data_IF_017148964448
#
_entry.id   IF_017148964448
#
_cell.length_a   1.000
_cell.length_b   1.000
_cell.length_c   1.000
_cell.angle_alpha   90.00
_cell.angle_beta   90.00
_cell.angle_gamma   90.00
#
_symmetry.space_group_name_H-M   'P 1'
#
loop_
_entity.id
_entity.type
_entity.pdbx_description
1 polymer ?
#
# COMPACT_ATOMS: atom_id res chain seq x y z
N UNK A 1 36.64 -5.41 -11.22
CA UNK A 1 35.76 -4.66 -10.86
C UNK A 1 34.80 -5.32 -9.48
N UNK A 2 34.90 -4.72 -8.48
CA UNK A 2 33.98 -5.56 -7.77
C UNK A 2 32.31 -5.47 -8.00
N UNK A 3 31.16 -6.47 -7.77
CA UNK A 3 30.33 -6.72 -8.26
C UNK A 3 29.51 -5.46 -7.28
N UNK A 4 27.98 -5.29 -7.42
CA UNK A 4 27.15 -4.23 -6.98
C UNK A 4 26.73 -5.23 -5.69
N UNK A 5 26.63 -6.13 -5.84
CA UNK A 5 26.44 -6.66 -4.29
C UNK A 5 27.83 -6.44 -3.34
N UNK A 6 29.03 -6.73 -3.73
CA UNK A 6 29.98 -6.09 -2.68
C UNK A 6 30.12 -4.26 -2.65
N UNK A 7 30.01 -3.70 -3.87
CA UNK A 7 29.82 -2.36 -2.99
C UNK A 7 28.74 -2.29 -2.15
N UNK A 8 27.86 -2.52 -2.47
CA UNK A 8 26.50 -2.46 -1.33
C UNK A 8 27.11 -2.62 0.48
N UNK A 9 27.42 -4.02 0.07
CA UNK A 9 28.12 -4.73 1.52
C UNK A 9 28.75 -3.76 1.51
N UNK A 10 30.02 -3.60 1.04
CA UNK A 10 30.81 -2.14 1.81
C UNK A 10 30.19 -1.33 2.40
N UNK A 11 29.38 -0.54 1.30
CA UNK A 11 28.55 0.70 2.08
C UNK A 11 27.80 0.15 3.84
N UNK A 12 27.36 -1.12 3.53
CA UNK A 12 26.29 -1.42 4.92
C UNK A 12 27.51 -1.56 5.98
N UNK A 13 28.55 -2.23 5.83
CA UNK A 13 29.87 -2.24 6.61
C UNK A 13 30.26 -0.84 7.28
N UNK A 14 30.40 0.00 6.65
CA UNK A 14 30.83 1.15 6.79
C UNK A 14 29.45 2.13 7.79
N UNK A 15 28.49 1.96 7.55
CA UNK A 15 27.00 2.09 7.85
C UNK A 15 27.25 1.58 9.62
N UNK A 16 27.30 0.55 9.51
CA UNK A 16 27.64 -0.73 11.18
C UNK A 16 29.02 0.15 12.33
N UNK A 17 29.71 0.37 11.63
CA UNK A 17 31.14 0.76 12.22
C UNK A 17 30.86 1.79 12.61
N UNK A 18 29.96 3.33 11.92
CA UNK A 18 29.48 4.72 12.21
C UNK A 18 28.70 5.08 12.89
N UNK A 19 29.01 5.19 14.63
CA UNK A 19 28.35 5.96 15.68
C UNK A 19 27.19 6.92 15.41
N UNK A 20 26.05 6.77 15.51
CA UNK A 20 24.74 7.93 14.47
C UNK A 20 25.22 8.86 15.92
N UNK A 21 25.66 9.76 15.16
CA UNK A 21 25.54 11.51 16.42
C UNK A 21 25.01 12.18 15.22
N UNK A 22 24.64 13.73 15.48
CA UNK A 22 24.19 14.67 14.53
C UNK A 22 25.23 15.15 13.42
N UNK A 23 26.63 14.73 13.88
CA UNK A 23 28.06 14.77 12.99
C UNK A 23 27.85 13.86 11.48
N UNK A 24 27.57 13.17 12.07
CA UNK A 24 27.57 11.28 11.24
C UNK A 24 26.19 11.25 10.44
N UNK A 25 25.29 11.84 10.81
CA UNK A 25 24.21 12.00 10.16
C UNK A 25 24.27 11.83 9.03
N UNK A 26 24.35 13.24 8.16
CA UNK A 26 24.37 13.71 7.26
C UNK A 26 25.33 12.74 6.08
N UNK A 27 26.20 11.96 6.66
CA UNK A 27 27.57 10.28 5.93
C UNK A 27 26.56 10.08 5.91
N UNK A 28 25.95 9.28 6.91
CA UNK A 28 25.00 8.25 6.79
C UNK A 28 23.66 8.41 6.17
N UNK A 29 23.17 9.47 5.52
CA UNK A 29 22.65 9.59 4.78
C UNK A 29 22.73 9.87 3.04
N UNK A 30 24.12 9.90 3.10
CA UNK A 30 24.54 9.91 1.49
C UNK A 30 24.85 8.50 1.57
N UNK A 31 25.35 7.72 2.28
CA UNK A 31 25.56 6.29 2.46
C UNK A 31 24.34 5.34 1.58
N UNK A 32 23.53 5.72 2.46
CA UNK A 32 22.17 5.15 2.57
C UNK A 32 21.45 5.46 1.46
N UNK A 33 21.81 6.26 0.82
CA UNK A 33 21.80 7.03 -1.04
C UNK A 33 22.12 6.51 -1.92
N UNK A 34 23.71 6.00 -1.55
CA UNK A 34 24.00 5.51 -2.49
C UNK A 34 23.74 3.91 -2.75
N UNK A 35 23.45 3.60 -1.71
CA UNK A 35 22.68 1.91 -1.05
C UNK A 35 21.73 2.09 -1.83
N UNK A 36 20.85 2.78 -1.55
CA UNK A 36 19.69 2.87 -2.66
C UNK A 36 19.88 2.96 -3.96
N UNK A 37 20.70 3.74 -4.48
CA UNK A 37 20.57 3.89 -5.85
C UNK A 37 21.11 2.19 -6.36
N UNK A 38 21.95 2.26 -5.80
CA UNK A 38 23.08 0.61 -6.40
C UNK A 38 21.93 -0.77 -6.13
N UNK A 39 21.03 -0.71 -5.36
CA UNK A 39 19.72 -1.70 -4.98
C UNK A 39 19.11 -1.40 -6.47
N UNK A 40 19.05 -0.16 -6.72
CA UNK A 40 17.25 0.34 -7.59
C UNK A 40 17.94 -0.28 -9.07
N UNK A 41 19.65 -0.53 -9.32
CA UNK A 41 20.25 -0.18 -10.79
C UNK A 41 20.42 -1.71 -10.83
N UNK A 42 20.51 -2.76 -9.65
CA UNK A 42 20.20 -3.96 -10.02
C UNK A 42 19.15 -4.75 -10.19
N UNK A 43 18.17 -4.12 -9.21
CA UNK A 43 17.12 -4.57 -9.68
C UNK A 43 17.04 -4.45 -11.20
N UNK A 44 16.75 -3.51 -11.62
CA UNK A 44 17.01 -3.08 -12.98
C UNK A 44 17.59 -4.05 -14.53
N UNK A 45 18.54 -4.23 -13.58
CA UNK A 45 19.47 -5.54 -14.27
C UNK A 45 18.88 -6.41 -14.70
N UNK A 46 18.81 -6.91 -13.20
CA UNK A 46 18.08 -8.40 -13.25
C UNK A 46 16.72 -8.10 -14.14
N UNK A 47 15.72 -7.49 -13.80
CA UNK A 47 14.52 -6.85 -15.17
C UNK A 47 14.85 -7.34 -16.07
N UNK A 48 16.13 -6.69 -16.65
CA UNK A 48 16.57 -6.73 -18.07
C UNK A 48 16.64 -8.48 -18.63
N UNK A 49 17.14 -8.52 -18.02
CA UNK A 49 17.87 -10.59 -18.64
C UNK A 49 16.63 -11.53 -18.46
N UNK A 50 15.27 -11.03 -17.67
CA UNK A 50 14.32 -12.07 -17.71
C UNK A 50 12.90 -11.34 -18.37
N UNK A 51 11.98 -12.57 -19.12
CA UNK A 51 11.18 -12.00 -19.86
C UNK A 51 9.83 -11.86 -18.27
N UNK A 52 10.14 -11.25 -17.47
CA UNK A 52 9.17 -11.17 -16.45
C UNK A 52 7.82 -10.34 -16.63
N UNK A 53 6.98 -11.78 -17.12
CA UNK A 53 5.60 -11.69 -16.85
C UNK A 53 5.10 -11.11 -15.50
N UNK A 54 4.74 -9.75 -15.93
CA UNK A 54 4.56 -8.94 -14.29
C UNK A 54 3.37 -9.98 -14.15
N UNK A 55 3.62 -10.52 -12.72
CA UNK A 55 2.96 -11.11 -11.58
C UNK A 55 2.08 -9.90 -11.04
N UNK A 56 1.10 -9.46 -11.75
CA UNK A 56 0.18 -8.56 -11.00
C UNK A 56 -1.00 -9.81 -11.12
N UNK A 57 -1.19 -10.19 -9.54
CA UNK A 57 -2.33 -10.75 -9.00
C UNK A 57 -3.27 -9.75 -9.54
N UNK A 58 -4.49 -10.26 -10.28
CA UNK A 58 -5.89 -9.31 -10.65
C UNK A 58 -6.87 -8.81 -9.36
N UNK A 59 -6.40 -7.25 -9.54
CA UNK A 59 -7.64 -7.20 -8.73
C UNK A 59 -9.08 -7.95 -8.94
N UNK A 60 -9.55 -8.60 -7.93
CA UNK A 60 -11.07 -8.99 -7.98
C UNK A 60 -12.08 -8.38 -7.18
N UNK A 61 -12.78 -7.76 -7.85
CA UNK A 61 -13.56 -6.57 -6.59
C UNK A 61 -13.51 -5.39 -6.41
N UNK A 62 -14.23 -4.88 -5.37
CA UNK A 62 -13.96 -3.74 -4.94
C UNK A 62 -12.65 -3.77 -4.59
N UNK A 63 -11.77 -4.00 -3.73
CA UNK A 63 -10.74 -3.80 -2.69
C UNK A 63 -9.75 -4.99 -2.50
N UNK A 64 -8.53 -5.13 -2.20
CA UNK A 64 -7.74 -6.31 -1.98
C UNK A 64 -7.16 -5.78 -0.75
N UNK A 65 -6.80 -7.19 0.28
CA UNK A 65 -6.95 -7.05 1.55
C UNK A 65 -5.62 -8.12 1.62
N UNK A 66 -4.40 -7.99 2.31
CA UNK A 66 -3.41 -8.92 2.15
C UNK A 66 -3.09 -9.31 3.42
N UNK A 67 -3.48 -10.82 4.31
CA UNK A 67 -2.95 -11.44 5.07
C UNK A 67 -1.41 -11.45 5.56
N UNK A 68 -1.21 -11.10 6.37
CA UNK A 68 0.67 -10.87 7.26
C UNK A 68 0.51 -11.21 8.70
N UNK A 69 1.38 -12.40 8.56
CA UNK A 69 1.46 -12.88 9.65
C UNK A 69 2.52 -13.75 10.22
N UNK A 70 2.81 -14.22 11.91
CA UNK A 70 3.35 -15.53 11.68
C UNK A 70 2.73 -16.68 10.95
N UNK A 71 3.80 -18.14 11.02
CA UNK A 71 3.08 -19.21 10.26
C UNK A 71 2.24 -19.59 11.86
N UNK A 72 1.56 -20.56 11.58
CA UNK A 72 0.61 -21.26 12.84
C UNK A 72 0.17 -20.23 13.94
N UNK A 73 0.05 -18.34 13.50
CA UNK A 73 -0.92 -17.86 14.32
C UNK A 73 -2.49 -18.12 13.50
N UNK A 74 -2.91 -18.60 12.90
CA UNK A 74 -4.42 -18.78 12.28
C UNK A 74 -4.85 -18.20 11.04
N UNK A 75 -4.03 -17.86 10.29
CA UNK A 75 -4.19 -16.60 9.06
C UNK A 75 -5.39 -17.71 8.00
N UNK A 76 -4.81 -19.01 7.96
CA UNK A 76 -5.89 -19.43 6.88
C UNK A 76 -6.93 -19.43 7.51
N UNK A 77 -6.75 -20.01 8.50
CA UNK A 77 -8.53 -20.07 9.77
C UNK A 77 -9.01 -18.79 9.48
N UNK A 78 -8.33 -17.66 10.24
CA UNK A 78 -8.96 -16.11 9.53
C UNK A 78 -9.71 -16.16 8.00
N UNK A 79 -8.82 -16.76 7.16
CA UNK A 79 -9.15 -16.35 5.85
C UNK A 79 -10.89 -16.88 5.91
N UNK A 80 -10.68 -18.48 5.71
CA UNK A 80 -11.72 -18.83 6.06
C UNK A 80 -13.30 -18.41 6.98
N UNK A 81 -13.24 -17.98 7.76
CA UNK A 81 -13.93 -17.36 8.64
C UNK A 81 -14.38 -15.83 7.97
N UNK A 82 -14.08 -15.55 7.22
CA UNK A 82 -13.84 -13.89 6.52
C UNK A 82 -14.68 -14.28 5.54
N UNK A 83 -14.50 -14.98 4.57
CA UNK A 83 -14.72 -15.34 3.50
C UNK A 83 -15.66 -16.14 3.42
N UNK A 84 -16.06 -17.13 4.27
CA UNK A 84 -17.48 -17.94 4.67
C UNK A 84 -16.63 -19.21 3.02
N UNK A 85 -16.91 -20.63 4.44
CA UNK A 85 -16.42 -21.79 3.82
C UNK A 85 -16.72 -22.39 2.57
N UNK A 86 -18.04 -21.23 1.79
CA UNK A 86 -18.70 -21.86 0.43
C UNK A 86 -18.06 -20.58 -0.50
N UNK A 87 -17.42 -19.81 -0.34
CA UNK A 87 -17.30 -19.03 -1.42
C UNK A 87 -15.94 -19.82 -2.13
N UNK A 88 -16.43 -19.91 -3.44
CA UNK A 88 -15.72 -20.77 -3.98
C UNK A 88 -14.47 -20.43 -4.09
N UNK A 89 -13.54 -21.40 -4.25
CA UNK A 89 -12.45 -21.40 -4.44
C UNK A 89 -12.10 -21.55 -6.17
N UNK A 90 -12.60 -20.73 -6.39
CA UNK A 90 -12.19 -20.24 -8.14
C UNK A 90 -10.79 -20.43 -8.17
N UNK A 91 -10.53 -21.83 -8.83
CA UNK A 91 -9.61 -21.99 -9.37
C UNK A 91 -9.13 -20.96 -10.26
N UNK A 92 -8.68 -19.69 -9.91
CA UNK A 92 -8.24 -19.35 -10.89
C UNK A 92 -7.31 -19.86 -11.55
N UNK A 93 -7.26 -20.59 -12.77
CA UNK A 93 -6.35 -21.04 -13.16
C UNK A 93 -5.21 -20.57 -13.82
N UNK A 94 -4.60 -19.54 -13.56
CA UNK A 94 -3.72 -18.43 -13.71
C UNK A 94 -2.70 -18.06 -12.69
N UNK A 95 -2.58 -18.32 -11.50
CA UNK A 95 -1.41 -17.88 -10.66
C UNK A 95 -0.94 -19.08 -10.26
N UNK A 96 0.22 -18.93 -10.65
CA UNK A 96 1.24 -19.46 -10.49
C UNK A 96 2.24 -19.81 -8.78
N UNK A 97 1.38 -19.27 -8.12
CA UNK A 97 1.41 -18.27 -6.85
C UNK A 97 0.86 -19.35 -5.70
N UNK A 98 1.66 -19.76 -4.62
CA UNK A 98 0.96 -20.03 -3.42
C UNK A 98 0.22 -19.18 -2.97
N UNK A 99 -0.16 -18.20 -3.32
CA UNK A 99 -1.52 -16.90 -2.15
C UNK A 99 -2.85 -17.93 -2.61
N UNK A 100 -3.41 -18.27 -1.67
CA UNK A 100 -5.12 -18.47 -1.65
C UNK A 100 -5.44 -17.35 -1.68
N UNK A 101 -6.48 -16.54 -2.32
CA UNK A 101 -7.47 -16.36 -2.48
C UNK A 101 -8.92 -16.24 -1.99
N UNK A 102 -9.19 -15.72 -1.09
CA UNK A 102 -10.80 -16.31 -0.87
C UNK A 102 -11.44 -14.42 -0.85
N UNK A 103 -13.12 -14.58 -1.58
CA UNK A 103 -14.10 -13.20 -1.54
C UNK A 103 -14.69 -13.22 -0.15
N UNK A 104 -14.16 -12.15 0.46
CA UNK A 104 -15.42 -11.61 1.54
C UNK A 104 -16.60 -11.03 1.00
N UNK A 105 -17.65 -10.68 0.83
CA UNK A 105 -19.12 -9.90 0.54
C UNK A 105 -19.46 -9.59 1.72
N UNK A 106 -19.19 -8.08 1.97
CA UNK A 106 -19.69 -7.10 3.04
C UNK A 106 -20.12 -5.74 2.45
N UNK A 107 -21.57 -5.32 3.20
CA UNK A 107 -22.71 -4.27 2.71
C UNK A 107 -22.00 -3.87 1.40
N UNK A 108 -22.20 -4.72 0.65
CA UNK A 108 -22.74 -5.10 -0.96
C UNK A 108 -21.13 -5.10 -1.51
N UNK A 109 -19.77 -4.44 -0.79
CA UNK A 109 -18.80 -4.62 -1.45
C UNK A 109 -18.20 -5.93 -1.37
N UNK A 110 -17.62 -6.71 -2.75
CA UNK A 110 -16.50 -7.73 -2.76
C UNK A 110 -14.88 -7.46 -2.54
N UNK A 111 -14.45 -7.93 -1.30
CA UNK A 111 -13.49 -7.74 -1.14
C UNK A 111 -12.75 -9.05 -1.25
N UNK A 112 -11.91 -9.03 -2.02
CA UNK A 112 -10.92 -10.01 -1.83
C UNK A 112 -9.29 -10.06 -1.07
N UNK A 113 -9.40 -11.46 -0.48
CA UNK A 113 -8.87 -11.51 1.03
C UNK A 113 -7.47 -12.22 0.16
N UNK A 114 -6.18 -11.90 0.21
CA UNK A 114 -5.39 -12.89 0.34
C UNK A 114 -4.23 -13.48 1.44
N UNK A 115 -3.88 -14.70 1.37
CA UNK A 115 -3.26 -15.30 1.99
C UNK A 115 -1.99 -14.86 2.01
N UNK A 116 -0.52 -14.07 2.00
CA UNK A 116 0.59 -14.46 2.01
C UNK A 116 1.29 -15.32 3.10
N UNK A 117 1.56 -17.03 2.16
CA UNK A 117 2.64 -17.69 2.82
C UNK A 117 4.02 -17.07 2.65
N UNK A 118 5.05 -17.01 3.30
CA UNK A 118 6.39 -16.98 3.11
C UNK A 118 6.95 -15.55 2.97
N UNK A 119 6.49 -14.47 3.37
CA UNK A 119 6.75 -13.31 3.94
C UNK A 119 8.12 -12.98 4.49
N UNK A 120 7.94 -14.11 5.83
CA UNK A 120 8.74 -14.26 6.59
C UNK A 120 9.95 -14.93 6.44
N UNK A 121 10.20 -15.99 5.76
CA UNK A 121 11.21 -17.26 5.69
C UNK A 121 12.01 -16.97 4.32
N UNK A 122 11.90 -15.91 3.04
CA UNK A 122 12.70 -15.93 2.65
C UNK A 122 12.70 -14.73 1.56
N UNK A 123 12.43 -13.72 1.90
CA UNK A 123 12.86 -12.51 1.10
C UNK A 123 13.98 -12.24 1.07
N UNK A 124 14.91 -12.26 1.76
CA UNK A 124 16.03 -12.10 2.00
C UNK A 124 16.87 -12.90 0.96
N UNK A 125 16.49 -13.86 0.23
CA UNK A 125 17.73 -14.93 -0.02
C UNK A 125 17.23 -15.60 -1.34
N UNK A 126 16.51 -14.24 -2.35
CA UNK A 126 16.93 -14.42 -4.05
C UNK A 126 15.80 -15.55 -4.60
N UNK A 127 15.43 -16.74 -4.00
CA UNK A 127 15.01 -17.99 -4.72
C UNK A 127 13.71 -17.44 -4.94
N UNK A 128 13.39 -17.23 -5.94
CA UNK A 128 12.30 -17.08 -7.16
C UNK A 128 10.84 -17.14 -6.24
N UNK A 129 10.40 -17.31 -5.57
CA UNK A 129 9.08 -17.07 -5.42
C UNK A 129 8.52 -16.44 -4.05
N UNK A 130 9.83 -15.44 -3.43
CA UNK A 130 9.59 -14.56 -2.42
C UNK A 130 8.93 -13.10 -3.19
N UNK A 131 9.65 -13.03 -4.48
CA UNK A 131 8.92 -11.88 -5.20
C UNK A 131 7.50 -11.85 -5.21
N UNK A 132 7.23 -12.49 -5.84
CA UNK A 132 5.79 -12.57 -6.44
C UNK A 132 4.68 -12.58 -4.88
N UNK A 133 5.44 -13.14 -3.73
CA UNK A 133 4.70 -12.77 -2.61
C UNK A 133 4.56 -11.39 -2.12
N UNK A 134 5.83 -10.47 -2.24
CA UNK A 134 5.97 -9.25 -2.26
C UNK A 134 5.33 -8.48 -2.80
N UNK A 135 5.29 -8.88 -4.56
CA UNK A 135 4.46 -8.02 -5.79
C UNK A 135 3.18 -8.00 -5.10
N UNK A 136 2.21 -9.10 -4.74
CA UNK A 136 0.90 -9.27 -3.89
C UNK A 136 0.33 -7.95 -2.79
N UNK A 137 1.16 -7.89 -2.39
CA UNK A 137 1.73 -7.28 -1.06
C UNK A 137 1.51 -5.83 -1.29
N UNK A 138 2.48 -5.69 -2.13
CA UNK A 138 2.77 -4.02 -3.01
C UNK A 138 1.29 -3.83 -3.66
N UNK A 139 0.27 -4.85 -4.41
CA UNK A 139 -0.90 -4.54 -4.96
C UNK A 139 -1.96 -4.10 -3.66
N UNK A 140 -2.19 -5.03 -2.78
CA UNK A 140 -3.22 -4.74 -1.94
C UNK A 140 -3.23 -3.41 -1.72
N UNK A 141 -4.99 -3.07 -1.15
CA UNK A 141 -5.06 -2.18 -0.50
C UNK A 141 -5.09 -1.66 0.68
N UNK A 142 -5.27 -2.91 1.80
CA UNK A 142 -5.41 -3.00 2.96
C UNK A 142 -4.18 -4.10 3.52
N UNK A 143 -3.38 -4.09 4.43
CA UNK A 143 -2.83 -5.14 5.00
C UNK A 143 -3.41 -5.80 6.52
N UNK A 144 -3.45 -6.51 6.61
CA UNK A 144 -4.23 -7.05 8.06
C UNK A 144 -2.42 -7.79 8.62
N UNK A 145 -2.65 -6.83 9.27
CA UNK A 145 -1.33 -8.10 10.16
C UNK A 145 -2.23 -8.97 11.36
N UNK A 146 -1.98 -10.26 11.21
CA UNK A 146 -2.75 -11.30 11.94
C UNK A 146 -1.43 -11.41 12.94
N UNK A 147 -1.92 -11.20 14.27
CA UNK A 147 -0.80 -11.18 15.64
C UNK A 147 -1.48 -12.63 16.48
N UNK A 148 -0.41 -13.07 17.19
CA UNK A 148 -0.99 -13.91 18.18
C UNK A 148 -1.03 -13.39 19.44
N UNK A 149 -1.94 -13.67 19.75
CA UNK A 149 -2.24 -13.03 21.69
C UNK A 149 -0.79 -13.41 22.57
N UNK A 150 -0.62 -14.95 22.03
CA UNK A 150 0.73 -15.38 22.88
C UNK A 150 1.70 -14.68 22.39
N UNK A 151 2.80 -14.45 21.26
CA UNK A 151 3.51 -14.05 21.09
C UNK A 151 2.90 -12.70 20.14
N UNK A 152 2.80 -11.11 20.45
CA UNK A 152 2.32 -10.18 19.74
C UNK A 152 3.68 -9.39 19.54
N UNK A 153 5.07 -9.98 19.57
CA UNK A 153 6.09 -9.25 18.61
C UNK A 153 6.25 -9.52 17.58
N UNK A 154 5.67 -8.59 16.28
CA UNK A 154 6.07 -8.59 15.16
C UNK A 154 6.81 -7.59 14.30
N UNK A 155 7.94 -7.11 15.13
CA UNK A 155 8.56 -6.18 14.65
C UNK A 155 9.69 -6.60 13.82
N UNK A 156 10.00 -8.49 13.17
CA UNK A 156 10.22 -8.83 12.08
C UNK A 156 9.62 -8.95 10.72
N UNK A 157 8.38 -8.71 10.93
CA UNK A 157 7.29 -8.39 9.74
C UNK A 157 7.56 -6.96 9.49
N UNK A 158 7.28 -5.82 10.20
CA UNK A 158 7.67 -4.79 9.99
C UNK A 158 9.04 -4.62 9.26
N UNK A 159 9.81 -4.97 9.59
CA UNK A 159 11.16 -5.00 9.03
C UNK A 159 10.87 -5.98 7.31
N UNK A 160 10.60 -6.66 7.67
CA UNK A 160 10.35 -7.01 6.15
C UNK A 160 9.31 -6.42 5.15
N UNK A 161 8.36 -6.03 5.85
CA UNK A 161 7.51 -4.83 4.91
C UNK A 161 8.35 -3.76 4.18
N UNK A 162 8.66 -3.36 5.50
CA UNK A 162 9.36 -2.49 5.37
C UNK A 162 10.55 -2.33 3.90
N UNK A 163 11.45 -3.31 4.43
CA UNK A 163 12.38 -3.81 3.12
C UNK A 163 12.04 -4.04 1.64
N UNK A 164 10.59 -4.86 1.93
CA UNK A 164 9.66 -5.09 0.49
C UNK A 164 8.75 -3.89 -0.11
N UNK A 165 9.50 -2.28 0.66
CA UNK A 165 9.17 -0.94 -0.09
C UNK A 165 7.57 -0.84 0.57
N UNK A 166 7.21 -1.48 1.25
CA UNK A 166 5.84 -1.37 1.97
C UNK A 166 5.76 -0.49 3.18
N UNK A 167 5.10 1.22 2.85
CA UNK A 167 5.02 1.82 4.12
C UNK A 167 3.85 1.70 4.96
N UNK A 168 3.68 1.06 5.91
CA UNK A 168 2.78 0.97 7.16
C UNK A 168 2.07 2.36 7.39
N UNK A 169 0.61 2.53 7.07
CA UNK A 169 0.06 3.34 7.67
C UNK A 169 0.94 4.80 7.83
N UNK A 170 1.40 5.11 6.76
CA UNK A 170 2.08 6.27 6.44
C UNK A 170 1.33 6.92 5.23
N UNK A 171 1.76 8.11 5.05
CA UNK A 171 1.83 8.81 3.74
C UNK A 171 2.82 8.71 2.90
N UNK A 172 2.63 9.46 2.18
CA UNK A 172 3.91 9.96 0.71
C UNK A 172 4.48 11.17 1.33
N UNK A 173 5.33 11.37 1.83
CA UNK A 173 6.08 12.94 2.02
C UNK A 173 5.99 13.45 0.74
N UNK A 174 5.06 14.59 0.98
CA UNK A 174 5.07 15.78 0.41
C UNK A 174 6.27 16.55 0.05
N UNK A 175 7.39 15.80 -0.87
CA UNK A 175 8.51 16.36 -1.21
C UNK A 175 8.34 16.59 -3.04
N UNK A 176 8.45 18.13 -3.47
CA UNK A 176 8.78 17.71 -5.18
C UNK A 176 10.06 18.08 -5.72
N UNK A 177 10.92 17.29 -6.73
CA UNK A 177 12.51 17.22 -7.07
C UNK A 177 11.55 17.61 -8.52
N UNK A 178 12.77 18.95 -9.06
CA UNK A 178 12.03 19.55 -10.16
C UNK A 178 13.55 19.56 -10.68
N UNK A 179 13.82 18.60 -12.04
CA UNK A 179 15.25 19.49 -13.02
C UNK A 179 15.18 20.49 -12.94
N UNK A 180 16.75 21.16 -13.36
CA UNK A 180 16.69 22.04 -13.89
C UNK A 180 18.37 22.73 -14.66
N UNK A 181 18.71 23.24 -15.76
CA UNK A 181 19.29 23.16 -16.28
C UNK A 181 20.91 24.03 -15.87
N UNK A 182 20.53 24.67 -14.83
CA UNK A 182 21.68 25.31 -14.60
C UNK A 182 21.38 25.59 -12.71
N UNK A 183 22.33 25.59 -11.87
CA UNK A 183 21.61 26.63 -11.09
C UNK A 183 21.68 25.42 -9.55
N UNK A 184 22.74 24.14 -9.76
CA UNK A 184 22.98 23.69 -8.46
C UNK A 184 21.89 22.63 -7.95
N UNK A 185 21.92 22.23 -6.88
CA UNK A 185 20.74 21.69 -6.12
C UNK A 185 20.32 22.93 -4.83
N UNK A 186 18.63 23.36 -5.04
CA UNK A 186 18.77 24.53 -4.14
C UNK A 186 17.23 23.50 -3.30
N UNK A 187 17.77 23.42 -2.43
CA UNK A 187 16.67 23.19 -1.28
C UNK A 187 15.84 24.00 -0.90
N UNK A 188 14.23 24.08 -1.21
CA UNK A 188 13.40 24.86 -0.33
C UNK A 188 12.25 24.38 0.44
N UNK A 189 12.50 24.58 1.98
CA UNK A 189 11.49 24.32 2.84
C UNK A 189 9.94 25.19 3.03
N UNK A 190 9.22 24.88 2.96
CA UNK A 190 8.16 25.66 3.38
C UNK A 190 7.90 25.66 4.59
N UNK A 191 8.70 25.60 5.57
CA UNK A 191 8.11 24.45 6.83
C UNK A 191 9.42 24.91 7.56
N UNK A 192 9.81 25.22 8.71
CA UNK A 192 11.41 24.67 9.72
C UNK A 192 11.42 23.10 9.90
N UNK A 193 12.27 22.45 9.16
CA UNK A 193 13.35 21.00 9.38
C UNK A 193 13.05 20.86 11.08
N UNK A 194 12.79 20.08 11.46
CA UNK A 194 13.60 19.92 12.43
C UNK A 194 14.06 18.58 12.57
N UNK A 195 13.88 17.59 11.94
CA UNK A 195 14.55 15.80 11.58
C UNK A 195 15.07 15.54 10.74
N UNK A 196 15.72 16.60 9.68
CA UNK A 196 16.56 16.44 8.60
C UNK A 196 17.19 18.23 8.22
N UNK A 197 18.59 18.28 8.24
CA UNK A 197 19.06 19.38 7.46
C UNK A 197 19.14 19.42 5.96
N UNK A 198 19.25 20.97 5.35
CA UNK A 198 18.65 21.63 4.38
C UNK A 198 19.98 20.79 3.15
N UNK A 199 21.37 21.23 4.06
CA UNK A 199 22.69 20.36 3.57
C UNK A 199 22.38 18.98 3.32
N UNK A 200 22.06 18.12 4.15
CA UNK A 200 21.98 16.39 4.23
C UNK A 200 21.05 15.85 3.10
N UNK A 201 19.81 16.83 2.59
CA UNK A 201 19.24 16.86 2.12
C UNK A 201 19.78 17.04 0.35
N UNK A 202 20.73 17.92 0.43
CA UNK A 202 21.44 18.25 -0.67
C UNK A 202 22.15 17.16 -0.92
N UNK A 203 22.79 16.95 -0.32
CA UNK A 203 23.79 15.87 -0.26
C UNK A 203 23.45 14.12 -0.78
N UNK A 204 22.35 13.87 -0.33
CA UNK A 204 21.28 12.63 -0.85
C UNK A 204 20.55 12.97 -2.38
N UNK A 205 20.28 14.34 -2.41
CA UNK A 205 20.01 14.40 -4.08
C UNK A 205 20.96 14.38 -4.96
N UNK A 206 22.15 14.72 -4.80
CA UNK A 206 23.55 14.93 -5.33
C UNK A 206 23.89 13.35 -5.74
N UNK A 207 23.70 12.32 -4.31
CA UNK A 207 24.35 11.16 -4.53
C UNK A 207 23.31 10.49 -5.35
N UNK A 208 21.89 10.31 -5.93
CA UNK A 208 20.97 10.15 -6.56
C UNK A 208 21.68 10.72 -7.88
N UNK A 209 22.31 11.23 -8.48
CA UNK A 209 22.69 11.72 -9.56
C UNK A 209 22.06 12.79 -9.79
N UNK A 210 21.74 13.61 -9.38
CA UNK A 210 20.91 15.60 -9.34
C UNK A 210 22.06 16.11 -9.61
N UNK A 211 22.63 16.57 -10.87
CA UNK A 211 22.88 17.80 -10.88
C UNK A 211 22.76 19.35 -10.29
N UNK A 212 21.85 19.73 -10.95
CA UNK A 212 20.66 20.75 -10.85
C UNK A 212 19.09 20.33 -10.89
N UNK A 213 18.82 20.93 -9.67
CA UNK A 213 17.05 20.51 -9.23
C UNK A 213 16.61 21.43 -8.09
N UNK A 214 15.86 21.77 -8.28
CA UNK A 214 15.25 22.39 -7.29
C UNK A 214 13.99 21.50 -6.45
N UNK A 215 14.48 21.21 -4.84
CA UNK A 215 13.91 20.37 -4.14
C UNK A 215 12.87 21.34 -2.72
N UNK A 216 11.68 21.30 -2.98
CA UNK A 216 10.69 21.91 -2.52
C UNK A 216 9.90 20.99 -1.44
N UNK A 217 10.53 21.27 0.08
CA UNK A 217 9.84 20.08 1.26
C UNK A 217 8.36 20.92 2.03
N UNK A 218 7.64 20.61 1.39
CA UNK A 218 6.09 20.84 2.45
C UNK A 218 5.74 20.40 3.85
N UNK A 219 6.37 19.60 3.69
CA UNK A 219 6.73 18.74 5.58
C UNK A 219 7.93 18.26 5.82
N UNK A 220 7.68 18.33 7.59
CA UNK A 220 8.91 17.79 8.32
C UNK A 220 9.43 16.64 8.45
N UNK A 221 9.71 16.23 7.37
CA UNK A 221 11.01 14.74 6.68
C UNK A 221 11.85 14.38 7.42
N UNK A 222 12.34 13.19 8.21
CA UNK A 222 13.93 12.12 8.04
C UNK A 222 14.42 11.79 7.33
N UNK A 223 15.33 11.39 7.31
CA UNK A 223 16.16 10.71 6.60
C UNK A 223 15.87 9.33 5.24
N UNK A 224 14.80 9.02 6.33
CA UNK A 224 14.34 7.67 5.65
C UNK A 224 13.40 8.37 4.64
N UNK A 225 12.55 9.03 5.13
CA UNK A 225 11.41 9.33 4.56
C UNK A 225 11.77 10.28 3.22
N UNK A 226 12.87 10.97 2.78
CA UNK A 226 13.77 11.54 1.81
C UNK A 226 14.23 10.54 1.01
N UNK A 227 14.59 9.13 1.13
CA UNK A 227 15.06 8.16 0.55
C UNK A 227 13.92 7.91 -0.23
N UNK A 228 13.08 7.29 0.59
CA UNK A 228 11.79 6.76 -0.27
C UNK A 228 10.77 7.95 -1.21
N UNK A 229 11.23 9.29 -0.76
CA UNK A 229 10.77 10.38 -1.99
C UNK A 229 11.73 10.09 -3.24
N UNK A 230 13.09 10.11 -3.34
CA UNK A 230 14.23 9.63 -4.08
C UNK A 230 13.63 8.19 -5.16
N UNK A 231 13.61 7.17 -4.01
CA UNK A 231 13.50 6.00 -4.62
C UNK A 231 12.15 5.64 -5.76
N UNK A 232 11.28 6.42 -5.44
CA UNK A 232 9.95 6.52 -5.93
C UNK A 232 9.35 5.49 -6.42
N UNK A 233 9.85 4.19 -5.33
CA UNK A 233 8.84 2.89 -5.64
C UNK A 233 8.33 2.43 -4.62
N UNK A 234 8.26 3.32 -3.35
CA UNK A 234 7.06 3.21 -2.44
C UNK A 234 5.87 2.82 -2.61
N UNK A 235 5.36 1.99 -2.10
CA UNK A 235 3.89 1.60 -1.63
C UNK A 235 4.03 1.69 -0.29
N UNK A 236 2.31 3.22 -0.03
CA UNK A 236 1.72 3.63 1.66
C UNK A 236 0.66 2.69 1.22
N UNK A 237 0.42 1.79 2.22
CA UNK A 237 -0.78 0.81 2.29
C UNK A 237 -1.28 0.94 3.53
N UNK A 238 -2.71 1.29 3.97
CA UNK A 238 -3.29 1.02 5.84
C UNK A 238 -3.32 -0.05 6.11
N UNK A 239 -3.28 -0.10 7.09
CA UNK A 239 -2.77 -1.02 7.89
C UNK A 239 -3.71 -1.29 9.39
N UNK A 240 -4.29 -2.70 9.46
CA UNK A 240 -4.61 -2.95 10.80
C UNK A 240 -4.52 -4.26 11.15
N UNK A 241 -4.95 -4.69 12.65
CA UNK A 241 -3.79 -5.84 13.14
C UNK A 241 -5.47 -6.74 13.59
N UNK A 242 -5.19 -7.62 13.59
CA UNK A 242 -6.20 -8.92 14.26
C UNK A 242 -5.55 -9.91 15.35
N UNK A 243 -5.59 -9.39 16.79
CA UNK A 243 -5.01 -10.58 17.47
C UNK A 243 -6.03 -11.27 17.70
N UNK A 244 -5.46 -12.55 17.23
CA UNK A 244 -6.06 -14.14 17.16
C UNK A 244 -5.80 -14.75 18.42
N UNK A 245 -6.68 -15.91 18.62
CA UNK A 245 -6.86 -16.89 19.77
C UNK A 245 -6.73 -16.25 20.93
N UNK A 246 -7.94 -15.33 21.48
CA UNK A 246 -8.24 -14.64 22.11
C UNK A 246 -9.50 -15.44 23.25
N UNK A 247 -9.47 -16.49 22.46
CA UNK A 247 -10.22 -17.94 22.94
C UNK A 247 -9.84 -18.18 24.19
N UNK A 248 -8.82 -18.44 23.97
CA UNK A 248 -7.71 -18.91 25.30
C UNK A 248 -6.91 -18.24 26.14
N UNK A 249 -6.71 -16.87 25.51
CA UNK A 249 -6.13 -16.01 26.25
C UNK A 249 -6.24 -15.73 27.79
N UNK A 250 -5.11 -15.67 28.36
CA UNK A 250 -5.49 -15.34 29.99
C UNK A 250 -5.33 -13.96 30.26
N UNK A 251 -5.59 -13.49 31.36
CA UNK A 251 -6.26 -12.46 31.76
C UNK A 251 -4.59 -11.82 31.90
N UNK A 252 -4.76 -10.38 31.45
CA UNK A 252 -3.40 -9.89 31.18
C UNK A 252 -3.12 -9.91 29.73
N UNK A 253 -3.23 -10.93 29.35
CA UNK A 253 -2.22 -11.27 27.38
C UNK A 253 -2.72 -10.30 26.83
N UNK A 254 -4.37 -10.03 26.97
CA UNK A 254 -4.65 -9.21 25.63
C UNK A 254 -4.20 -8.06 25.86
N UNK A 255 -4.48 -7.17 27.01
CA UNK A 255 -3.83 -6.19 27.05
C UNK A 255 -1.89 -5.75 27.16
N UNK A 256 -1.10 -6.64 27.35
CA UNK A 256 -0.05 -7.02 26.98
C UNK A 256 0.32 -7.11 25.49
N UNK A 257 -0.35 -7.79 24.28
CA UNK A 257 -0.95 -7.35 23.23
C UNK A 257 -0.26 -5.90 22.49
N UNK A 258 -2.11 -5.46 23.31
CA UNK A 258 -2.18 -4.02 23.21
C UNK A 258 -1.04 -2.96 23.25
N UNK A 259 -0.36 -3.35 24.27
CA UNK A 259 0.93 -2.54 24.44
C UNK A 259 1.73 -2.38 23.69
N UNK A 260 1.93 -3.52 22.74
CA UNK A 260 3.07 -3.81 22.02
C UNK A 260 2.97 -2.54 21.01
N UNK A 261 1.74 -2.40 20.35
CA UNK A 261 1.76 -1.87 18.83
C UNK A 261 0.81 -0.96 19.07
N UNK A 262 0.91 0.50 20.06
CA UNK A 262 -0.28 0.62 20.60
C UNK A 262 -0.78 1.93 19.11
N UNK A 263 0.18 2.43 18.37
CA UNK A 263 -0.25 2.82 17.18
C UNK A 263 -1.30 2.79 16.09
N UNK A 264 -1.50 0.88 16.10
CA UNK A 264 -2.45 0.12 15.48
C UNK A 264 -3.71 -0.16 16.19
N UNK A 265 -4.72 0.00 15.16
CA UNK A 265 -5.68 -0.19 15.27
C UNK A 265 -6.34 -1.77 14.80
N UNK A 266 -6.47 -2.49 16.63
CA UNK A 266 -6.17 -3.68 17.26
C UNK A 266 -7.59 -4.24 17.19
N UNK A 267 -8.27 -5.56 16.61
CA UNK A 267 -9.16 -6.26 16.89
C UNK A 267 -9.07 -7.54 17.37
N UNK A 268 -9.82 -8.05 18.81
CA UNK A 268 -9.84 -8.92 18.98
C UNK A 268 -10.46 -10.42 18.71
N UNK A 269 -9.86 -11.07 17.99
CA UNK A 269 -10.48 -12.41 17.49
C UNK A 269 -10.28 -13.38 17.77
N UNK A 270 -11.48 -14.40 17.61
CA UNK A 270 -11.06 -15.90 17.68
C UNK A 270 -11.22 -16.57 16.08
N UNK A 271 -10.02 -16.88 15.75
CA UNK A 271 -10.41 -17.55 14.35
C UNK A 271 -11.37 -18.94 14.57
N UNK A 272 -10.42 -19.53 15.76
CA UNK A 272 -11.66 -20.67 15.57
C UNK A 272 -13.09 -21.09 16.58
N UNK A 273 -13.46 -19.73 17.58
CA UNK A 273 -14.66 -19.53 17.97
C UNK A 273 -15.71 -18.58 16.59
N UNK A 274 -15.05 -17.62 15.97
CA UNK A 274 -15.80 -16.43 15.22
C UNK A 274 -15.92 -15.78 16.20
N UNK A 275 -15.64 -15.69 17.52
CA UNK A 275 -15.41 -13.97 18.43
C UNK A 275 -14.44 -13.01 17.29
N UNK A 276 -14.88 -11.70 17.58
CA UNK A 276 -14.60 -10.41 17.25
C UNK A 276 -14.64 -10.34 15.34
N UNK A 277 -15.30 -10.99 15.00
CA UNK A 277 -15.20 -11.47 13.17
C UNK A 277 -15.91 -10.43 12.65
N UNK A 278 -17.65 -9.77 13.45
CA UNK A 278 -18.04 -8.74 12.59
C UNK A 278 -17.30 -7.58 12.52
N UNK A 279 -16.49 -6.95 14.37
CA UNK A 279 -15.74 -5.92 13.98
C UNK A 279 -15.16 -5.92 13.36
N UNK A 280 -14.31 -6.85 12.76
CA UNK A 280 -12.95 -7.12 12.36
C UNK A 280 -13.21 -6.42 10.69
N UNK A 281 -14.60 -7.41 9.90
CA UNK A 281 -14.84 -6.77 9.05
C UNK A 281 -15.34 -5.75 8.80
N UNK A 282 -15.76 -5.27 9.87
CA UNK A 282 -16.32 -3.50 9.82
C UNK A 282 -15.18 -2.79 9.99
N UNK A 283 -14.24 -2.92 10.56
CA UNK A 283 -12.75 -2.47 10.72
C UNK A 283 -12.15 -2.31 8.95
N UNK A 284 -12.29 -3.64 8.37
CA UNK A 284 -11.69 -3.82 7.28
C UNK A 284 -12.17 -2.68 6.27
N UNK A 285 -13.81 -2.90 5.98
CA UNK A 285 -14.31 -2.17 5.70
C UNK A 285 -14.02 -0.37 5.76
N UNK A 286 -14.29 0.29 6.57
CA UNK A 286 -13.89 1.30 7.17
C UNK A 286 -12.62 1.91 6.73
N UNK A 287 -11.67 1.27 6.93
CA UNK A 287 -9.92 1.30 6.67
C UNK A 287 -9.91 1.13 4.48
N UNK A 288 -10.76 0.61 3.63
CA UNK A 288 -10.58 0.78 2.66
C UNK A 288 -11.29 2.13 2.53
N UNK A 289 -11.99 2.70 2.85
CA UNK A 289 -12.42 4.29 2.56
C UNK A 289 -13.36 4.00 1.12
N UNK A 290 -14.41 2.80 1.27
CA UNK A 290 -15.29 3.04 0.10
C UNK A 290 -16.11 3.67 0.16
N UNK A 291 -16.88 4.84 -1.40
CA UNK A 291 -18.03 5.29 -1.20
C UNK A 291 -19.04 5.03 -1.87
N UNK A 292 -20.17 5.06 -1.82
CA UNK A 292 -21.15 4.81 -2.86
C UNK A 292 -21.57 5.31 -3.95
N UNK A 293 -21.80 5.28 -4.84
CA UNK A 293 -22.25 5.90 -6.09
C UNK A 293 -23.67 5.53 -6.76
N UNK A 294 -24.37 6.22 -7.04
CA UNK A 294 -25.56 5.63 -8.15
C UNK A 294 -25.52 6.17 -9.43
N UNK A 295 -25.92 4.66 -10.39
CA UNK A 295 -25.82 5.60 -11.53
C UNK A 295 -26.64 5.53 -12.31
N UNK A 296 -27.16 6.58 -13.34
CA UNK A 296 -28.38 7.01 -13.53
C UNK A 296 -28.24 7.19 -15.54
N UNK A 297 -28.67 6.01 -15.78
CA UNK A 297 -29.53 5.41 -16.97
C UNK A 297 -29.70 6.77 -17.78
N UNK A 298 -29.59 7.41 -19.54
CA UNK A 298 -30.01 8.50 -19.76
C UNK A 298 -31.53 8.39 -20.03
N UNK A 299 -32.15 9.31 -19.46
CA UNK A 299 -33.43 9.63 -19.36
C UNK A 299 -34.32 8.61 -19.05
N UNK A 300 -33.56 8.27 -17.59
CA UNK A 300 -34.51 7.19 -16.44
C UNK A 300 -33.99 8.23 -15.18
N UNK A 301 -34.59 7.45 -14.01
CA UNK A 301 -34.16 7.74 -13.21
C UNK A 301 -33.45 6.67 -12.80
N UNK A 302 -32.29 7.37 -11.22
CA UNK A 302 -31.21 6.38 -10.85
C UNK A 302 -32.04 5.39 -9.67
N UNK A 303 -30.87 4.21 -9.56
CA UNK A 303 -31.07 3.09 -9.04
C UNK A 303 -30.74 3.36 -7.39
N UNK A 304 -31.55 3.90 -6.87
CA UNK A 304 -31.18 4.16 -5.24
C UNK A 304 -30.94 2.93 -4.30
N UNK A 305 -31.29 1.94 -4.75
CA UNK A 305 -30.93 0.63 -3.81
C UNK A 305 -29.83 -0.27 -4.13
N UNK A 306 -29.16 -0.15 -5.38
CA UNK A 306 -28.01 -0.43 -5.79
C UNK A 306 -26.95 0.37 -6.04
N UNK A 307 -25.92 0.27 -4.99
CA UNK A 307 -24.65 1.52 -5.08
C UNK A 307 -23.36 0.81 -5.73
N UNK A 308 -23.12 1.86 -6.28
CA UNK A 308 -21.74 1.07 -7.10
C UNK A 308 -20.91 1.53 -6.87
N UNK A 309 -19.73 0.77 -5.67
CA UNK A 309 -18.96 0.84 -4.77
C UNK A 309 -17.41 1.51 -5.30
N UNK A 310 -16.68 2.49 -5.18
CA UNK A 310 -15.68 2.77 -5.66
C UNK A 310 -14.87 3.13 -4.22
N UNK A 311 -13.70 3.67 -4.70
CA UNK A 311 -12.65 3.99 -3.58
C UNK A 311 -13.08 5.43 -3.60
N UNK A 312 -12.58 6.35 -2.33
CA UNK A 312 -12.20 7.36 -2.09
C UNK A 312 -11.45 7.82 -3.23
N UNK A 313 -11.58 9.38 -3.65
CA UNK A 313 -10.62 9.93 -4.48
C UNK A 313 -10.72 9.20 -5.77
N UNK A 314 -11.37 8.25 -6.05
CA UNK A 314 -11.63 7.91 -7.61
C UNK A 314 -12.54 8.92 -8.47
N UNK A 315 -12.11 8.80 -9.85
CA UNK A 315 -12.36 9.74 -10.77
C UNK A 315 -13.11 9.13 -10.99
N UNK A 316 -14.53 9.66 -12.09
CA UNK A 316 -15.23 9.19 -13.44
C UNK A 316 -14.69 8.10 -14.33
N UNK A 317 -13.34 8.60 -15.03
CA UNK A 317 -12.23 7.53 -15.74
C UNK A 317 -12.66 6.37 -14.62
N UNK A 318 -12.29 6.35 -13.54
CA UNK A 318 -12.51 4.88 -12.80
C UNK A 318 -13.25 4.54 -12.56
N UNK A 319 -14.71 5.29 -12.35
CA UNK A 319 -15.87 4.60 -12.07
C UNK A 319 -16.11 4.03 -13.59
N UNK A 320 -16.23 4.94 -14.73
CA UNK A 320 -16.15 4.60 -16.31
C UNK A 320 -15.62 3.02 -15.91
N UNK A 321 -13.83 2.33 -15.79
CA UNK A 321 -13.74 1.55 -15.97
C UNK A 321 -13.88 0.08 -15.08
N UNK A 322 -14.88 0.38 -14.13
CA UNK A 322 -15.34 -0.49 -12.99
C UNK A 322 -16.34 -1.47 -13.49
N UNK A 323 -17.43 -0.18 -14.74
CA UNK A 323 -18.73 -0.35 -15.40
C UNK A 323 -18.33 -1.19 -16.16
N UNK A 324 -17.65 -0.92 -17.42
CA UNK A 324 -16.49 -1.69 -18.33
C UNK A 324 -15.72 -0.61 -19.31
N UNK A 325 -14.86 -1.21 -19.45
CA UNK A 325 -13.54 -0.72 -20.49
C UNK A 325 -14.15 0.48 -21.46
N UNK A 326 -15.28 0.15 -22.00
CA UNK A 326 -15.39 0.37 -23.24
C UNK A 326 -16.08 1.61 -22.72
N UNK A 327 -16.65 2.00 -21.79
CA UNK A 327 -16.84 3.10 -21.22
C UNK A 327 -15.98 4.31 -21.11
N UNK A 328 -15.25 4.19 -20.69
CA UNK A 328 -13.80 4.85 -20.60
C UNK A 328 -12.94 5.31 -22.07
N UNK A 329 -13.04 4.30 -22.90
CA UNK A 329 -12.63 4.41 -24.03
C UNK A 329 -14.01 5.60 -25.02
N UNK A 330 -14.82 5.25 -25.26
CA UNK A 330 -16.12 6.06 -25.28
C UNK A 330 -16.93 6.64 -25.03
N UNK A 331 -15.89 7.79 -23.92
CA UNK A 331 -16.33 8.44 -22.99
C UNK A 331 -16.88 10.10 -24.20
N UNK A 332 -17.57 10.66 -23.35
CA UNK A 332 -18.12 12.05 -23.90
C UNK A 332 -17.99 13.23 -23.27
N UNK A 333 -18.81 12.68 -22.04
CA UNK A 333 -18.92 13.68 -20.61
C UNK A 333 -19.89 12.67 -19.58
N UNK A 334 -19.73 13.07 -18.51
CA UNK A 334 -20.64 12.51 -17.37
C UNK A 334 -21.60 13.94 -16.52
N UNK A 335 -22.13 13.63 -16.32
CA UNK A 335 -23.48 14.28 -15.09
C UNK A 335 -23.30 13.67 -14.06
N UNK A 336 -23.26 14.82 -12.98
CA UNK A 336 -22.98 14.72 -11.59
C UNK A 336 -23.80 15.19 -10.93
N UNK A 337 -24.99 14.62 -9.73
CA UNK A 337 -25.77 15.22 -9.28
C UNK A 337 -24.85 14.59 -7.41
N UNK A 338 -25.02 15.59 -6.70
CA UNK A 338 -24.25 15.37 -5.27
C UNK A 338 -23.14 16.76 -4.95
N UNK A 339 -22.63 16.14 -3.77
CA UNK A 339 -21.41 16.98 -3.10
C UNK A 339 -19.88 17.08 -4.01
N UNK A 340 -20.01 15.91 -5.09
CA UNK A 340 -18.61 16.17 -5.73
C UNK A 340 -19.09 17.63 -6.64
N UNK A 341 -20.41 17.91 -7.06
CA UNK A 341 -20.65 18.68 -8.47
C UNK A 341 -21.31 19.96 -7.83
N UNK A 342 -20.46 21.28 -7.96
CA UNK A 342 -21.00 22.37 -7.90
C UNK A 342 -22.72 22.98 -7.94
N UNK A 343 -23.37 22.46 -9.05
CA UNK A 343 -24.87 22.58 -9.01
C UNK A 343 -24.70 21.08 -9.94
N UNK A 344 -26.69 20.37 -9.21
CA UNK A 344 -27.11 19.51 -9.28
C UNK A 344 -26.78 19.12 -11.56
N UNK A 345 -26.12 17.96 -12.09
CA UNK A 345 -26.50 18.04 -13.05
C UNK A 345 -25.17 18.59 -13.91
N UNK A 346 -24.31 19.07 -13.15
CA UNK A 346 -23.05 19.52 -13.61
C UNK A 346 -22.35 18.38 -14.82
N UNK A 347 -21.71 18.84 -15.96
CA UNK A 347 -21.77 18.30 -16.58
C UNK A 347 -19.87 18.31 -16.39
N UNK A 348 -19.35 17.17 -16.36
CA UNK A 348 -18.03 16.78 -15.86
C UNK A 348 -17.18 16.03 -16.97
N UNK A 349 -15.44 16.26 -16.87
CA UNK A 349 -14.94 15.67 -17.49
C UNK A 349 -14.20 14.00 -16.79
N UNK A 350 -13.45 13.04 -17.45
CA UNK A 350 -12.68 12.13 -16.42
C UNK A 350 -12.07 11.82 -15.52
N UNK A 351 -10.99 13.17 -15.02
CA UNK A 351 -10.32 13.82 -13.92
C UNK A 351 -11.67 13.85 -12.71
N UNK A 352 -12.83 13.88 -12.89
CA UNK A 352 -14.07 14.69 -12.28
C UNK A 352 -13.89 13.70 -10.92
N UNK A 353 -13.20 14.12 -9.89
CA UNK A 353 -13.37 13.11 -8.65
C UNK A 353 -14.76 13.27 -7.76
N UNK A 354 -15.40 11.90 -7.25
CA UNK A 354 -16.39 11.34 -6.66
C UNK A 354 -16.85 11.24 -5.26
N UNK A 355 -17.38 11.90 -4.87
CA UNK A 355 -18.05 11.46 -3.50
C UNK A 355 -19.26 10.86 -3.23
N UNK A 356 -18.92 10.45 -1.69
CA UNK A 356 -19.80 9.64 -1.32
C UNK A 356 -21.47 10.41 -1.29
N UNK A 357 -22.59 9.42 -2.29
CA UNK A 357 -24.05 9.00 -2.86
C UNK A 357 -23.84 10.33 -3.73
N UNK A 358 -23.29 10.03 -4.50
CA UNK A 358 -22.82 10.75 -5.60
C UNK A 358 -23.61 10.11 -7.04
N UNK A 359 -24.86 10.68 -7.88
CA UNK A 359 -25.56 10.32 -9.39
C UNK A 359 -24.50 10.72 -10.07
N UNK A 360 -24.05 9.72 -10.60
CA UNK A 360 -23.88 9.84 -12.34
C UNK A 360 -24.39 9.34 -13.55
N UNK A 361 -24.57 10.00 -14.32
CA UNK A 361 -24.77 9.45 -15.23
C UNK A 361 -23.85 9.57 -16.69
N UNK A 362 -23.33 8.57 -17.12
CA UNK A 362 -22.48 8.84 -18.54
C UNK A 362 -22.85 8.65 -19.74
N UNK A 363 -22.37 9.41 -20.45
CA UNK A 363 -22.84 9.41 -21.84
C UNK A 363 -21.61 9.48 -22.61
N UNK A 364 -21.68 8.35 -23.37
CA UNK A 364 -20.72 7.74 -24.41
C UNK A 364 -21.10 7.93 -25.65
N UNK A 365 -20.09 7.84 -26.33
CA UNK A 365 -19.83 8.88 -27.90
C UNK A 365 -20.88 7.38 -28.85
N UNK A 366 -21.54 7.91 -29.77
CA UNK A 366 -22.04 6.69 -30.74
C UNK A 366 -21.11 6.07 -31.71
#
# INVERSE_FOLDING_TARGET
MASIEDQIKELEDQIAKTKYNKATEGHIGKLKAKIAKLTMEDEKRKSSKGNTKGFYVKKAGNATVALVGFPSVGKSTLLNRLTGAKSEVGAYHFTTLDVVPGVMVYKHAKIQILDMPGLIKDASRGKGRGREVIAAARSADVILLVVDVFNPDISVLFKELWNAAIRLNQSRPDVTITGADQGGILVKPTLKLTKITTEIIKDMVSAYGYVNATVVVREDINVEQMLDVLAGNRVYIKAIMAVNKVDIAMEGQLEHAYAMNPDYRKFPVSAATGLGMEELKQGLYDTIDMIRIYLKPQGQEADMDIPLLVKRGNTIGDVCELIHRAFKQNFRYAMVWGKSAKFPGQTVGLDHKVMDEDVVCIIVKR
#
